data_IF_029190370448
#
_entry.id   IF_029190370448
#
_cell.length_a   1.000
_cell.length_b   1.000
_cell.length_c   1.000
_cell.angle_alpha   90.00
_cell.angle_beta   90.00
_cell.angle_gamma   90.00
#
_symmetry.space_group_name_H-M   'P 1'
#
loop_
_entity.id
_entity.type
_entity.pdbx_description
1 polymer ?
#
# COMPACT_ATOMS: atom_id res chain seq x y z
N UNK A 1 -27.32 -3.27 -1.96
CA UNK A 1 -26.60 -2.98 -0.41
C UNK A 1 -25.78 -1.84 -0.33
N UNK A 2 -25.52 -0.51 -0.07
CA UNK A 2 -25.37 0.59 0.04
C UNK A 2 -23.63 0.90 0.57
N UNK A 3 -22.61 0.90 -0.42
CA UNK A 3 -21.70 0.62 0.00
C UNK A 3 -21.22 1.80 0.81
N UNK A 4 -21.97 3.37 0.30
CA UNK A 4 -21.25 4.84 1.01
C UNK A 4 -21.58 4.81 2.49
N UNK A 5 -22.97 4.51 2.93
CA UNK A 5 -22.97 4.46 4.60
C UNK A 5 -21.94 3.89 4.87
N UNK A 6 -21.42 2.24 5.13
CA UNK A 6 -20.72 2.06 6.26
C UNK A 6 -19.56 2.42 5.94
N UNK A 7 -18.75 3.10 4.81
CA UNK A 7 -17.52 4.12 4.33
C UNK A 7 -17.60 5.25 5.60
N UNK A 8 -18.72 5.59 5.66
CA UNK A 8 -18.59 6.98 6.53
C UNK A 8 -17.97 7.17 8.22
N UNK A 9 -18.18 6.36 8.71
CA UNK A 9 -18.35 5.59 10.28
C UNK A 9 -16.71 5.14 9.76
N UNK A 10 -16.30 4.58 9.35
CA UNK A 10 -15.13 3.69 9.38
C UNK A 10 -13.63 4.80 9.33
N UNK A 11 -12.91 5.09 10.48
CA UNK A 11 -11.60 6.38 10.25
C UNK A 11 -10.52 5.37 9.80
N UNK A 12 -9.96 5.53 8.41
CA UNK A 12 -8.86 5.15 8.00
C UNK A 12 -7.24 5.45 8.59
N UNK A 13 -7.05 4.83 8.81
CA UNK A 13 -5.56 4.76 9.40
C UNK A 13 -4.32 6.07 8.73
N UNK A 14 -4.66 7.06 8.00
CA UNK A 14 -4.27 8.12 7.54
C UNK A 14 -5.05 9.09 7.85
N UNK A 15 -4.72 9.95 8.49
CA UNK A 15 -5.48 11.16 9.39
C UNK A 15 -6.10 12.53 7.70
N UNK A 16 -7.22 12.87 8.19
CA UNK A 16 -7.99 13.35 7.37
C UNK A 16 -7.11 14.99 6.58
N UNK A 17 -6.36 15.50 7.58
CA UNK A 17 -5.32 16.30 7.04
C UNK A 17 -3.87 16.17 6.26
N UNK A 18 -3.59 14.67 6.29
CA UNK A 18 -2.68 14.11 5.65
C UNK A 18 -3.48 13.73 4.01
N UNK A 19 -4.43 13.28 4.14
CA UNK A 19 -5.39 13.32 3.07
C UNK A 19 -6.01 14.60 1.98
N UNK A 20 -6.03 15.61 2.84
CA UNK A 20 -6.30 16.77 2.24
C UNK A 20 -5.16 17.48 1.91
N UNK A 21 -3.70 17.25 2.28
CA UNK A 21 -2.87 17.71 1.69
C UNK A 21 -2.28 17.22 0.47
N UNK A 22 -2.60 15.95 0.19
CA UNK A 22 -2.18 14.89 -1.11
C UNK A 22 -3.47 15.64 -1.59
N UNK A 23 -4.38 15.68 -1.73
CA UNK A 23 -5.57 15.98 -2.47
C UNK A 23 -5.54 17.71 -3.01
N UNK A 24 -4.81 18.22 -1.61
CA UNK A 24 -4.57 19.93 -2.24
C UNK A 24 -3.22 19.98 -3.41
N UNK A 25 -2.55 19.08 -3.17
CA UNK A 25 -1.30 18.88 -4.16
C UNK A 25 -1.69 18.29 -5.95
N UNK A 26 -2.72 17.32 -5.70
CA UNK A 26 -3.46 16.72 -6.95
C UNK A 26 -3.87 18.17 -7.81
N UNK A 27 -4.05 18.94 -6.92
CA UNK A 27 -5.08 20.09 -7.81
C UNK A 27 -6.73 20.16 -6.87
N UNK A 28 -7.23 19.11 -6.12
CA UNK A 28 -8.41 18.86 -5.51
C UNK A 28 -8.30 19.08 -4.44
N UNK A 29 -9.23 20.60 -4.42
CA UNK A 29 -9.66 21.21 -2.80
C UNK A 29 -11.02 20.24 -2.66
N UNK A 30 -10.64 19.07 -1.72
CA UNK A 30 -11.77 18.37 -0.97
C UNK A 30 -11.92 19.05 0.16
N UNK A 31 -13.04 19.79 0.74
CA UNK A 31 -12.87 20.44 1.88
C UNK A 31 -14.14 19.23 2.85
N UNK A 32 -14.20 18.08 2.27
CA UNK A 32 -15.27 17.01 2.54
C UNK A 32 -14.75 15.80 3.22
N UNK A 33 -15.33 15.88 4.49
CA UNK A 33 -14.24 14.74 5.51
C UNK A 33 -14.58 13.40 4.92
N UNK A 34 -15.72 13.05 3.89
CA UNK A 34 -16.72 11.88 3.90
C UNK A 34 -15.20 11.20 2.37
N UNK A 35 -14.96 12.41 1.72
CA UNK A 35 -14.28 11.78 0.47
C UNK A 35 -12.52 11.85 0.97
N UNK A 36 -12.01 12.55 1.47
CA UNK A 36 -10.78 12.10 2.12
C UNK A 36 -10.86 10.42 3.08
N UNK A 37 -11.74 9.81 3.68
CA UNK A 37 -11.89 9.31 4.26
C UNK A 37 -11.74 8.01 3.37
N UNK A 38 -12.75 7.97 2.33
CA UNK A 38 -13.02 7.08 1.30
C UNK A 38 -11.81 6.76 0.71
N UNK A 39 -10.85 8.08 0.16
CA UNK A 39 -9.94 7.73 -0.33
C UNK A 39 -8.31 7.51 0.77
N UNK A 40 -8.65 7.65 1.78
CA UNK A 40 -7.30 7.13 2.70
C UNK A 40 -8.03 5.68 2.82
N UNK A 41 -8.84 5.20 2.99
CA UNK A 41 -9.47 3.65 2.79
C UNK A 41 -8.92 3.24 1.86
N UNK A 42 -8.86 3.65 0.72
CA UNK A 42 -8.69 3.07 -0.54
C UNK A 42 -7.62 2.98 -0.81
N UNK A 43 -6.45 3.96 -0.20
CA UNK A 43 -4.99 3.61 -0.18
C UNK A 43 -4.55 3.25 0.73
N UNK A 44 -5.44 2.67 1.72
CA UNK A 44 -4.94 1.54 2.84
C UNK A 44 -4.57 0.19 2.18
N UNK A 45 -5.66 0.15 1.30
CA UNK A 45 -6.60 -1.33 0.79
C UNK A 45 -4.75 -1.24 -0.45
N UNK A 46 -4.51 -0.34 -1.13
CA UNK A 46 -3.94 -0.60 -1.95
C UNK A 46 -2.24 -0.98 -1.33
N UNK A 47 -1.82 -0.18 -0.71
CA UNK A 47 -0.73 -0.35 0.57
C UNK A 47 -0.85 -2.15 1.47
N UNK A 48 -1.83 -2.13 1.55
CA UNK A 48 -2.23 -3.37 2.32
C UNK A 48 -1.95 -4.72 0.68
N UNK A 49 -2.65 -4.17 -0.21
CA UNK A 49 -2.59 -5.60 -1.08
C UNK A 49 -1.20 -5.49 -1.91
N UNK A 50 -0.36 -4.49 -2.02
CA UNK A 50 0.84 -4.78 -2.17
C UNK A 50 1.64 -5.42 -1.87
N UNK A 51 1.76 -5.38 -0.32
CA UNK A 51 2.65 -5.28 0.88
C UNK A 51 2.25 -7.30 1.42
N UNK A 52 0.81 -7.67 1.20
CA UNK A 52 0.86 -9.07 0.79
C UNK A 52 1.40 -9.59 -0.02
N UNK A 53 1.40 -9.13 -0.96
CA UNK A 53 1.85 -10.09 -2.54
C UNK A 53 3.48 -9.78 -2.18
N UNK A 54 4.13 -8.57 -1.60
CA UNK A 54 5.79 -8.88 -1.36
C UNK A 54 5.84 -9.58 -0.56
N UNK A 55 4.94 -9.75 0.75
CA UNK A 55 5.20 -11.15 1.49
C UNK A 55 4.93 -12.24 0.89
N UNK A 56 4.25 -12.55 0.16
CA UNK A 56 3.89 -13.71 -0.51
C UNK A 56 4.70 -13.99 -1.46
N UNK A 57 5.63 -13.11 -2.07
CA UNK A 57 7.11 -13.48 -2.89
C UNK A 57 8.11 -13.93 -1.97
N UNK A 58 8.19 -13.02 -0.78
CA UNK A 58 8.83 -13.24 0.24
C UNK A 58 9.30 -14.61 0.94
N UNK A 59 8.19 -14.99 1.17
CA UNK A 59 7.53 -16.38 1.97
C UNK A 59 8.66 -17.28 0.81
N UNK A 60 7.53 -17.26 -0.46
CA UNK A 60 7.82 -18.41 -1.51
C UNK A 60 9.63 -18.31 -1.64
N UNK A 61 10.21 -17.09 -2.03
CA UNK A 61 11.76 -16.37 -2.52
C UNK A 61 12.58 -17.65 -1.28
N UNK A 62 12.38 -17.74 0.18
CA UNK A 62 13.08 -18.12 1.50
C UNK A 62 12.01 -19.42 2.16
N UNK A 63 11.14 -19.58 1.40
CA UNK A 63 10.60 -20.93 1.51
C UNK A 63 9.98 -20.98 3.09
N UNK A 64 9.53 -20.32 3.49
CA UNK A 64 8.85 -19.99 4.35
C UNK A 64 7.61 -20.54 4.95
N UNK A 65 6.71 -20.58 5.86
CA UNK A 65 5.42 -20.71 5.83
C UNK A 65 4.90 -19.60 6.64
N UNK A 66 3.87 -18.63 6.27
CA UNK A 66 2.88 -17.91 6.85
C UNK A 66 2.72 -17.55 8.35
N UNK A 67 2.34 -19.28 8.04
CA UNK A 67 1.78 -19.29 9.48
C UNK A 67 2.58 -19.74 10.77
N UNK A 68 4.53 -20.21 10.30
CA UNK A 68 5.48 -20.02 11.09
C UNK A 68 5.23 -18.98 12.47
N UNK A 69 5.26 -19.01 13.72
CA UNK A 69 5.32 -18.19 14.63
C UNK A 69 6.79 -17.52 14.99
N UNK A 70 7.63 -18.78 14.27
CA UNK A 70 9.13 -18.14 14.37
C UNK A 70 9.83 -17.23 13.19
N UNK A 71 9.23 -17.50 11.94
CA UNK A 71 9.33 -16.70 10.85
C UNK A 71 9.29 -15.00 10.96
N UNK A 72 10.89 -14.69 10.45
CA UNK A 72 10.84 -13.38 10.33
C UNK A 72 10.67 -12.74 9.09
N UNK A 73 9.94 -12.04 8.89
CA UNK A 73 9.37 -11.28 7.58
C UNK A 73 10.28 -10.23 7.32
N UNK A 74 10.92 -9.96 6.34
CA UNK A 74 11.97 -8.25 6.00
C UNK A 74 11.14 -8.12 4.72
N UNK A 75 10.83 -7.10 4.56
CA UNK A 75 10.45 -6.42 3.16
C UNK A 75 11.61 -5.75 2.58
N UNK A 76 12.06 -6.36 1.20
CA UNK A 76 12.73 -5.93 0.62
C UNK A 76 12.63 -5.43 -0.69
N UNK A 77 13.23 -5.20 -1.74
CA UNK A 77 13.37 -4.14 -2.83
C UNK A 77 13.42 -5.23 -4.12
N UNK A 78 13.72 -6.72 -4.15
CA UNK A 78 13.68 -7.47 -5.02
C UNK A 78 11.69 -7.91 -4.89
N UNK A 79 11.39 -8.55 -3.80
CA UNK A 79 10.35 -9.00 -3.90
C UNK A 79 8.33 -8.17 -3.93
N UNK A 80 9.53 -6.37 -3.29
CA UNK A 80 8.44 -5.39 -3.69
C UNK A 80 8.85 -4.84 -5.22
N UNK A 81 9.72 -5.41 -5.43
CA UNK A 81 9.65 -4.79 -7.19
C UNK A 81 8.46 -5.98 -8.09
N UNK A 82 8.71 -6.94 -7.51
CA UNK A 82 7.64 -7.95 -8.00
C UNK A 82 6.35 -7.82 -7.89
N UNK A 83 6.39 -7.75 -6.43
CA UNK A 83 4.76 -7.31 -6.47
C UNK A 83 4.33 -5.63 -7.05
N UNK A 84 5.04 -4.93 -7.15
CA UNK A 84 4.54 -3.76 -8.09
C UNK A 84 4.33 -4.06 -9.91
N UNK A 85 5.36 -4.98 -10.40
CA UNK A 85 5.17 -5.32 -11.79
C UNK A 85 3.74 -6.42 -11.90
N UNK A 86 3.28 -7.39 -10.91
CA UNK A 86 2.03 -7.60 -10.74
C UNK A 86 1.46 -6.22 -10.85
N UNK A 87 1.44 -5.39 -10.26
CA UNK A 87 0.18 -4.51 -10.04
C UNK A 87 0.32 -3.99 -11.21
N UNK A 88 0.82 -3.16 -12.07
CA UNK A 88 1.17 -2.61 -13.26
C UNK A 88 2.78 -2.32 -13.43
N UNK A 89 3.08 -3.12 -14.85
CA UNK A 89 4.30 -2.93 -15.13
C UNK A 89 4.89 -1.82 -15.47
N UNK A 90 4.60 -0.68 -15.48
CA UNK A 90 5.01 0.83 -15.52
C UNK A 90 5.98 1.32 -14.24
N UNK A 91 4.99 0.57 -12.69
CA UNK A 91 5.53 0.83 -11.80
C UNK A 91 7.05 0.26 -10.98
N UNK A 92 7.92 0.87 -11.30
CA UNK A 92 9.49 0.50 -11.30
C UNK A 92 9.78 0.85 -9.66
N UNK A 93 10.26 -0.28 -8.71
CA UNK A 93 11.37 0.79 -7.76
C UNK A 93 12.59 1.11 -7.98
N UNK A 94 12.62 2.25 -7.94
CA UNK A 94 13.71 2.85 -8.52
C UNK A 94 15.36 1.87 -8.24
N UNK A 95 15.94 1.73 -9.43
CA UNK A 95 16.96 0.41 -9.23
C UNK A 95 18.16 1.11 -8.62
N UNK A 96 18.63 0.84 -7.42
CA UNK A 96 19.52 1.47 -6.71
C UNK A 96 20.60 0.59 -7.20
N UNK A 97 22.14 1.33 -7.47
CA UNK A 97 22.95 -0.10 -8.07
C UNK A 97 23.12 -0.88 -6.83
N UNK A 98 24.08 -2.10 -6.56
CA UNK A 98 24.32 -2.92 -5.98
C UNK A 98 25.60 -2.30 -5.35
N UNK A 99 26.29 -1.92 -5.54
CA UNK A 99 27.16 -0.55 -5.42
C UNK A 99 27.70 0.49 -5.96
N UNK A 100 27.99 2.20 -5.26
CA UNK A 100 28.78 2.58 -5.97
C UNK A 100 30.18 2.46 -6.39
N UNK A 101 30.90 2.70 -7.49
CA UNK A 101 31.96 2.60 -7.95
C UNK A 101 32.49 4.12 -7.26
#
# INVERSE_FOLDING_TARGET
MDFTPHLRDCSPVFPDEVMAYFMNLAGVDSAVPHVLRICGMATQKLVYDIGASALHYYSIRNKLSLDDPEAKFTLNLDDLQRAFEDYDDNLCVSKKPDYYI
#
